data_IF_701906957847
#
_entry.id   IF_701906957847
#
_cell.length_a   1.000
_cell.length_b   1.000
_cell.length_c   1.000
_cell.angle_alpha   90.00
_cell.angle_beta   90.00
_cell.angle_gamma   90.00
#
_symmetry.space_group_name_H-M   'P 1'
#
loop_
_entity.id
_entity.type
_entity.pdbx_description
1 polymer ?
#
# COMPACT_ATOMS: atom_id res chain seq x y z
N UNK A 1 7.28 -20.33 -23.11
CA UNK A 1 8.77 -19.60 -23.22
C UNK A 1 7.98 -17.84 -23.25
N UNK A 2 8.50 -17.60 -22.32
CA UNK A 2 8.70 -15.82 -22.15
C UNK A 2 9.54 -15.42 -22.18
N UNK A 3 9.18 -14.60 -23.73
CA UNK A 3 10.95 -13.90 -24.20
C UNK A 3 11.39 -12.74 -23.58
N UNK A 4 10.60 -12.24 -22.44
CA UNK A 4 11.12 -11.13 -22.02
C UNK A 4 12.18 -11.70 -20.72
N UNK A 5 11.61 -13.21 -19.96
CA UNK A 5 12.81 -14.13 -18.81
C UNK A 5 13.36 -14.81 -19.52
N UNK A 6 14.23 -15.06 -20.97
CA UNK A 6 14.62 -15.80 -21.44
C UNK A 6 16.37 -15.70 -20.99
N UNK A 7 16.57 -14.96 -20.61
CA UNK A 7 17.87 -14.51 -19.52
C UNK A 7 17.68 -13.98 -18.08
N UNK A 8 16.85 -14.45 -17.74
CA UNK A 8 16.75 -14.01 -16.07
C UNK A 8 16.89 -15.16 -15.09
N UNK A 9 18.04 -14.27 -14.57
CA UNK A 9 18.28 -15.36 -13.09
C UNK A 9 17.26 -14.99 -11.91
N UNK A 10 16.66 -16.47 -11.95
CA UNK A 10 15.80 -16.29 -10.73
C UNK A 10 16.48 -16.19 -9.23
N UNK A 11 16.75 -15.22 -8.37
CA UNK A 11 17.42 -15.84 -6.79
C UNK A 11 15.81 -15.61 -6.20
N UNK A 12 15.72 -16.72 -4.88
CA UNK A 12 14.64 -17.08 -4.20
C UNK A 12 14.93 -16.57 -2.80
N UNK A 13 14.03 -15.91 -1.97
CA UNK A 13 13.93 -15.44 -0.91
C UNK A 13 13.46 -15.88 0.30
N UNK A 14 13.30 -16.50 1.36
CA UNK A 14 11.57 -16.67 2.39
C UNK A 14 11.88 -14.81 2.88
N UNK A 15 10.98 -14.05 3.22
CA UNK A 15 11.13 -13.40 4.50
C UNK A 15 10.01 -14.02 5.61
N UNK A 16 8.68 -14.33 5.18
CA UNK A 16 8.11 -14.73 6.22
C UNK A 16 7.23 -16.08 5.61
N UNK A 17 6.81 -16.72 6.50
CA UNK A 17 5.54 -17.97 6.04
C UNK A 17 4.15 -17.21 6.79
N UNK A 18 3.54 -16.52 6.62
CA UNK A 18 2.38 -16.30 7.73
C UNK A 18 0.95 -16.20 6.53
N UNK A 19 -0.23 -16.18 7.09
CA UNK A 19 -1.79 -15.91 6.19
C UNK A 19 -1.33 -14.03 6.36
N UNK A 20 -1.26 -13.19 5.35
CA UNK A 20 -1.45 -12.07 5.21
C UNK A 20 -2.35 -11.29 5.84
N UNK A 21 -3.20 -11.89 6.35
CA UNK A 21 -4.35 -11.63 7.46
C UNK A 21 -4.00 -11.32 8.36
N UNK A 22 -2.30 -11.46 9.34
CA UNK A 22 -1.50 -11.54 10.37
C UNK A 22 -0.75 -10.68 10.33
N UNK A 23 -0.41 -10.20 8.93
CA UNK A 23 0.71 -8.83 8.72
C UNK A 23 0.70 -8.16 9.88
N UNK A 24 1.95 -8.17 10.35
CA UNK A 24 2.02 -7.06 11.13
C UNK A 24 3.73 -5.82 11.03
N UNK A 25 4.18 -4.88 11.73
CA UNK A 25 5.31 -4.28 11.37
C UNK A 25 6.70 -4.38 11.54
N UNK A 26 6.84 -5.64 11.92
CA UNK A 26 7.70 -6.13 12.09
C UNK A 26 8.63 -6.99 11.00
N UNK A 27 7.07 -7.52 10.37
CA UNK A 27 6.99 -8.37 9.31
C UNK A 27 7.10 -7.39 8.48
N UNK A 28 6.98 -6.24 8.15
CA UNK A 28 7.24 -5.14 6.97
C UNK A 28 8.42 -4.11 6.84
N UNK A 29 8.96 -4.45 8.39
CA UNK A 29 10.63 -3.93 8.47
C UNK A 29 11.34 -5.05 8.03
N UNK A 30 11.38 -6.68 8.14
CA UNK A 30 12.06 -7.11 7.40
C UNK A 30 12.15 -7.11 6.26
N UNK A 31 10.75 -6.96 5.57
CA UNK A 31 10.53 -7.06 4.10
C UNK A 31 11.31 -5.68 3.58
N UNK A 32 11.04 -4.24 4.09
CA UNK A 32 11.78 -3.42 3.74
C UNK A 32 13.26 -3.78 3.83
N UNK A 33 14.17 -3.99 4.99
CA UNK A 33 15.19 -4.13 4.64
C UNK A 33 15.76 -5.05 3.08
N UNK A 34 14.75 -6.06 3.55
CA UNK A 34 15.45 -7.49 2.19
C UNK A 34 15.43 -6.18 1.03
N UNK A 35 14.38 -5.49 0.78
CA UNK A 35 13.95 -4.64 -0.47
C UNK A 35 15.02 -3.70 -0.80
N UNK A 36 15.51 -2.95 0.53
CA UNK A 36 16.62 -1.71 0.23
C UNK A 36 17.87 -2.43 -0.28
N UNK A 37 18.02 -3.68 0.54
CA UNK A 37 19.35 -4.27 -0.05
C UNK A 37 19.34 -4.91 -1.05
N UNK A 38 18.19 -5.89 -1.72
CA UNK A 38 18.57 -5.63 -3.39
C UNK A 38 18.29 -4.82 -4.25
N UNK A 39 17.70 -3.60 -3.69
CA UNK A 39 17.73 -1.99 -4.67
C UNK A 39 19.37 -1.87 -4.68
N UNK A 40 19.96 -1.88 -3.75
CA UNK A 40 20.98 -1.42 -3.27
C UNK A 40 22.11 -2.42 -4.81
N UNK A 41 22.22 -3.60 -4.53
CA UNK A 41 22.78 -4.36 -5.09
C UNK A 41 22.57 -4.49 -6.79
N UNK A 42 23.34 -4.14 -7.17
CA UNK A 42 23.83 -3.78 -9.36
C UNK A 42 23.40 -4.95 -9.68
N UNK A 43 23.62 -6.01 -9.22
CA UNK A 43 23.12 -7.26 -10.01
C UNK A 43 21.74 -7.45 -10.19
N UNK A 44 21.30 -7.26 -9.14
CA UNK A 44 19.62 -7.30 -8.91
C UNK A 44 19.01 -6.24 -10.13
N UNK A 45 18.51 -6.91 -11.11
CA UNK A 45 17.69 -6.36 -12.07
C UNK A 45 16.19 -5.39 -11.47
N UNK A 46 15.78 -6.30 -10.74
CA UNK A 46 14.19 -6.06 -10.47
C UNK A 46 13.74 -7.14 -9.09
N UNK A 47 12.94 -6.43 -8.32
CA UNK A 47 12.21 -7.42 -6.96
C UNK A 47 10.63 -7.97 -7.74
N UNK A 48 10.62 -9.51 -7.48
CA UNK A 48 9.04 -9.48 -7.26
C UNK A 48 8.94 -10.37 -5.29
N UNK A 49 7.58 -9.66 -5.15
CA UNK A 49 7.29 -10.30 -3.66
C UNK A 49 5.96 -10.67 -3.91
N UNK A 50 5.70 -12.27 -3.58
CA UNK A 50 5.21 -13.00 -3.71
C UNK A 50 3.80 -12.45 -2.22
N UNK A 51 2.43 -12.24 -2.34
CA UNK A 51 1.61 -11.66 -0.91
C UNK A 51 0.79 -12.44 -1.07
N UNK A 52 -0.21 -12.80 0.31
CA UNK A 52 -1.42 -13.24 0.61
C UNK A 52 -2.26 -12.26 0.21
N UNK A 53 -3.36 -12.12 -0.38
CA UNK A 53 -4.23 -10.82 -0.78
C UNK A 53 -4.95 -10.08 -0.18
N UNK A 54 -5.05 -10.33 1.68
CA UNK A 54 -5.86 -9.13 2.13
C UNK A 54 -5.22 -8.30 2.57
N UNK A 55 -3.49 -8.23 2.61
CA UNK A 55 -2.56 -7.26 2.87
C UNK A 55 -1.92 -6.91 2.11
N UNK A 56 -2.19 -7.19 1.10
CA UNK A 56 -1.08 -6.77 -0.26
C UNK A 56 -0.94 -5.55 -0.68
N UNK A 57 -2.40 -4.47 -0.59
CA UNK A 57 -2.78 -2.97 -0.75
C UNK A 57 -1.69 -2.13 0.07
N UNK A 58 -1.95 -2.83 1.55
CA UNK A 58 -1.21 -2.17 2.44
C UNK A 58 0.24 -2.28 2.68
N UNK A 59 1.39 -3.44 2.12
CA UNK A 59 2.02 -3.49 2.09
C UNK A 59 2.81 -2.66 0.96
N UNK A 60 1.57 -2.82 -0.56
CA UNK A 60 2.36 -2.38 -1.44
C UNK A 60 2.31 -0.37 -0.86
N UNK A 61 1.50 -0.18 -0.66
CA UNK A 61 1.60 1.15 -0.29
C UNK A 61 2.70 1.74 1.11
N UNK A 62 2.93 0.81 2.10
CA UNK A 62 4.11 0.81 2.80
C UNK A 62 5.04 1.20 2.64
N UNK A 63 5.42 -0.47 1.33
CA UNK A 63 6.68 -0.01 0.76
C UNK A 63 6.79 1.71 -0.47
N UNK A 64 5.85 1.96 -0.76
CA UNK A 64 5.82 3.09 -1.97
C UNK A 64 6.07 4.34 -0.82
N UNK A 65 5.73 4.44 0.24
CA UNK A 65 5.71 5.44 0.94
C UNK A 65 7.38 5.63 1.72
N UNK A 66 7.64 4.72 1.91
CA UNK A 66 9.11 4.47 2.39
C UNK A 66 9.99 5.02 1.76
N UNK A 67 9.97 4.66 0.61
CA UNK A 67 11.28 5.26 -0.31
C UNK A 67 10.47 5.06 -2.22
N UNK A 68 11.17 5.49 -2.80
CA UNK A 68 11.16 5.66 -4.39
C UNK A 68 12.41 4.64 -5.18
N UNK A 69 12.26 3.47 -5.15
CA UNK A 69 12.98 2.32 -5.86
C UNK A 69 13.69 2.81 -7.06
N UNK A 70 14.77 2.85 -7.24
CA UNK A 70 15.79 3.17 -8.64
C UNK A 70 15.55 1.85 -9.66
N UNK A 71 14.56 0.64 -9.15
CA UNK A 71 14.07 -0.84 -9.66
C UNK A 71 13.16 -1.11 -9.82
N UNK A 72 11.96 -1.69 -10.35
CA UNK A 72 10.60 -2.46 -10.06
C UNK A 72 10.75 -3.20 -8.99
N UNK A 73 10.04 -3.12 -8.31
CA UNK A 73 9.58 -3.35 -7.03
C UNK A 73 7.91 -3.83 -7.05
N UNK A 74 7.85 -5.49 -7.38
CA UNK A 74 6.38 -5.71 -7.94
C UNK A 74 5.90 -6.86 -6.88
N UNK A 75 4.75 -6.40 -6.17
CA UNK A 75 4.15 -7.29 -5.43
C UNK A 75 2.87 -8.17 -6.12
N UNK A 76 2.32 -9.57 -5.95
CA UNK A 76 1.73 -10.26 -6.48
C UNK A 76 1.45 -11.03 -5.57
N UNK A 77 -0.10 -11.81 -6.22
CA UNK A 77 -0.36 -12.80 -5.17
C UNK A 77 -1.40 -13.82 -6.12
N UNK A 78 -2.13 -15.07 -5.06
CA UNK A 78 -2.86 -15.83 -5.97
C UNK A 78 -4.17 -15.54 -5.03
N UNK A 79 -5.10 -16.08 -5.67
CA UNK A 79 -6.99 -16.07 -4.97
C UNK A 79 -6.82 -17.18 -5.04
N UNK A 80 -6.64 -18.10 -5.55
CA UNK A 80 -6.76 -19.08 -5.54
C UNK A 80 -5.71 -20.25 -5.31
N UNK A 81 -5.79 -21.27 -4.56
CA UNK A 81 -4.85 -22.37 -4.33
C UNK A 81 -3.94 -22.87 -5.46
N UNK A 82 -2.94 -23.03 -4.86
CA UNK A 82 -2.05 -24.05 -6.25
C UNK A 82 -2.74 -25.87 -6.13
N UNK A 83 -3.47 -25.79 -5.52
CA UNK A 83 -4.39 -27.09 -5.83
C UNK A 83 -5.49 -26.97 -6.70
N UNK A 84 -6.32 -25.71 -6.77
CA UNK A 84 -7.12 -25.50 -7.98
C UNK A 84 -6.75 -26.07 -9.44
N UNK A 85 -8.34 -26.24 -9.81
CA UNK A 85 -8.16 -26.79 -10.94
C UNK A 85 -6.87 -25.87 -12.29
N UNK A 86 -7.46 -24.42 -12.04
CA UNK A 86 -7.22 -23.10 -12.60
C UNK A 86 -6.81 -22.41 -11.70
N UNK A 87 -5.26 -22.73 -11.16
CA UNK A 87 -4.66 -22.01 -10.11
C UNK A 87 -4.19 -20.47 -11.18
N UNK A 88 -4.72 -19.52 -10.15
CA UNK A 88 -3.91 -18.34 -10.83
C UNK A 88 -2.47 -17.20 -10.44
N UNK A 89 -1.91 -17.97 -9.90
CA UNK A 89 -0.64 -18.13 -9.00
C UNK A 89 0.60 -18.14 -9.92
N UNK A 90 0.74 -19.24 -10.68
CA UNK A 90 1.48 -18.87 -12.02
C UNK A 90 1.46 -18.12 -13.21
N UNK A 91 -0.10 -17.48 -13.14
CA UNK A 91 0.40 -16.51 -14.43
C UNK A 91 0.55 -15.30 -13.77
N UNK A 92 0.25 -15.27 -11.95
CA UNK A 92 0.37 -13.90 -11.67
C UNK A 92 2.02 -13.65 -11.82
N UNK A 93 2.69 -14.39 -11.00
CA UNK A 93 4.26 -14.77 -10.82
C UNK A 93 4.85 -14.44 -12.23
N UNK A 94 4.73 -15.14 -13.45
CA UNK A 94 4.96 -14.73 -15.16
C UNK A 94 4.85 -12.93 -15.07
N UNK A 95 3.94 -12.80 -14.92
CA UNK A 95 3.55 -11.46 -15.30
C UNK A 95 4.42 -10.32 -14.38
N UNK A 96 4.29 -10.65 -12.97
CA UNK A 96 5.06 -9.61 -12.24
C UNK A 96 6.12 -9.79 -12.05
N UNK A 97 6.79 -11.00 -12.63
CA UNK A 97 8.65 -11.05 -13.71
C UNK A 97 8.43 -10.54 -14.13
N UNK A 98 7.72 -10.04 -15.22
CA UNK A 98 7.58 -9.51 -16.83
C UNK A 98 8.11 -7.75 -16.67
N UNK A 99 7.12 -7.62 -15.59
CA UNK A 99 7.09 -6.44 -15.13
C UNK A 99 8.13 -5.58 -14.22
N UNK A 100 9.08 -6.74 -13.22
CA UNK A 100 10.38 -6.25 -12.71
C UNK A 100 11.44 -6.47 -14.00
N UNK A 101 11.09 -7.26 -14.75
CA UNK A 101 12.48 -7.17 -15.89
C UNK A 101 12.68 -5.86 -17.03
N UNK A 102 11.66 -5.35 -16.37
CA UNK A 102 11.44 -4.09 -17.63
C UNK A 102 12.23 -2.79 -17.03
N UNK A 103 13.37 -2.55 -17.67
CA UNK A 103 13.63 -1.33 -17.02
C UNK A 103 12.95 0.50 -17.20
N UNK A 104 11.76 0.29 -17.48
CA UNK A 104 10.60 1.23 -17.52
C UNK A 104 9.90 1.32 -16.33
N UNK A 105 9.87 -0.12 -15.18
CA UNK A 105 9.33 -0.20 -14.59
C UNK A 105 10.04 0.30 -12.94
N UNK A 106 9.96 1.37 -12.72
CA UNK A 106 11.08 2.01 -11.68
C UNK A 106 9.85 2.21 -10.82
N UNK A 107 9.73 1.82 -9.21
CA UNK A 107 8.87 1.80 -8.55
C UNK A 107 8.70 0.59 -7.73
N UNK A 108 7.33 0.95 -7.07
CA UNK A 108 6.41 0.04 -5.91
C UNK A 108 5.42 -0.04 -7.09
N UNK A 109 4.96 -1.97 -7.41
CA UNK A 109 4.19 -2.04 -8.45
C UNK A 109 3.14 -3.35 -7.75
N UNK A 110 1.56 -2.88 -7.70
CA UNK A 110 1.56 -4.86 -7.65
C UNK A 110 0.41 -5.19 -8.99
N UNK A 111 0.85 -6.18 -9.11
CA UNK A 111 0.23 -7.31 -11.01
C UNK A 111 -0.38 -8.07 -10.06
N UNK A 112 -1.70 -8.60 -10.73
CA UNK A 112 -2.97 -9.56 -10.52
C UNK A 112 -3.68 -9.54 -11.31
N UNK A 113 -3.80 -10.49 -12.18
CA UNK A 113 -5.01 -10.67 -12.88
C UNK A 113 -4.01 -10.06 -14.51
N UNK A 114 -3.22 -10.13 -14.80
CA UNK A 114 -3.13 -9.31 -15.89
C UNK A 114 -2.53 -7.81 -15.63
N UNK A 115 -3.05 -7.64 -14.74
CA UNK A 115 -3.31 -6.13 -14.21
C UNK A 115 -1.99 -5.04 -14.07
N UNK A 116 -1.43 -4.09 -13.86
CA UNK A 116 -0.21 -3.27 -13.08
C UNK A 116 -1.05 -1.79 -12.85
N UNK A 117 -0.94 -2.15 -10.92
CA UNK A 117 -2.01 -0.92 -10.34
C UNK A 117 -0.75 -0.01 -9.67
N UNK A 118 -0.73 1.05 -9.53
CA UNK A 118 0.32 2.06 -8.24
C UNK A 118 -0.37 1.27 -7.01
N UNK A 119 0.49 1.50 -5.96
CA UNK A 119 -0.03 1.29 -4.57
C UNK A 119 -0.61 2.05 -4.04
N UNK A 120 -0.89 3.37 -4.50
CA UNK A 120 -1.44 4.19 -3.77
C UNK A 120 -3.26 4.13 -4.34
N UNK A 121 -3.24 3.31 -5.44
CA UNK A 121 -4.68 3.88 -5.70
C UNK A 121 -5.48 1.85 -5.77
N UNK A 122 -4.66 0.86 -5.51
CA UNK A 122 -5.32 -0.21 -5.92
C UNK A 122 -6.16 -0.60 -3.81
N UNK A 123 -6.85 -1.39 -4.59
CA UNK A 123 -7.35 -2.17 -3.22
C UNK A 123 -8.57 -3.56 -3.86
N UNK A 124 -8.67 -4.39 -2.87
CA UNK A 124 -8.79 -5.52 -3.05
C UNK A 124 -10.28 -5.39 -2.96
N UNK A 125 -11.14 -5.37 -4.38
CA UNK A 125 -12.89 -5.36 -3.92
C UNK A 125 -13.65 -6.06 -3.93
N UNK A 126 -13.19 -7.35 -4.35
CA UNK A 126 -14.05 -8.81 -4.07
C UNK A 126 -13.28 -9.71 -3.22
N UNK A 127 -13.62 -10.61 -2.81
CA UNK A 127 -12.96 -11.54 -1.72
C UNK A 127 -12.57 -12.48 -2.07
N UNK A 128 -13.30 -12.98 -3.46
CA UNK A 128 -13.04 -14.22 -4.24
C UNK A 128 -12.75 -14.04 -5.87
N UNK A 129 -12.81 -12.67 -6.58
CA UNK A 129 -12.61 -13.51 -7.53
C UNK A 129 -11.30 -13.23 -8.50
N UNK A 130 -10.78 -13.83 -9.28
CA UNK A 130 -9.07 -13.83 -9.58
C UNK A 130 -8.84 -12.34 -9.97
N UNK A 131 -9.81 -11.68 -10.67
CA UNK A 131 -9.34 -10.03 -10.78
C UNK A 131 -9.85 -9.11 -9.96
N UNK A 132 -9.73 -9.67 -8.33
CA UNK A 132 -10.29 -9.04 -6.53
C UNK A 132 -9.60 -7.82 -6.73
N UNK A 133 -8.40 -7.02 -7.55
CA UNK A 133 -7.68 -6.05 -7.24
C UNK A 133 -8.11 -5.25 -8.50
N UNK A 134 -8.32 -3.82 -7.72
CA UNK A 134 -9.03 -2.85 -8.36
C UNK A 134 -8.43 -1.18 -8.35
N UNK A 135 -8.01 -0.42 -9.19
CA UNK A 135 -7.96 1.03 -8.99
C UNK A 135 -8.77 2.28 -9.24
N UNK A 136 -9.96 1.42 -8.91
CA UNK A 136 -11.47 2.60 -8.96
C UNK A 136 -11.69 3.28 -10.27
N UNK A 137 -11.92 4.35 -10.27
CA UNK A 137 -11.83 5.12 -11.80
C UNK A 137 -10.81 5.64 -12.16
N UNK A 138 -9.41 5.14 -11.61
CA UNK A 138 -8.30 5.68 -12.49
C UNK A 138 -7.64 4.40 -13.28
N UNK A 139 -8.26 3.21 -12.63
CA UNK A 139 -7.94 2.17 -13.88
C UNK A 139 -6.52 1.61 -13.63
N UNK A 140 -6.26 0.53 -14.07
CA UNK A 140 -4.81 0.17 -13.99
C UNK A 140 -3.83 1.09 -14.76
N UNK A 141 -2.91 1.39 -14.80
CA UNK A 141 -1.63 1.84 -15.07
C UNK A 141 -0.89 1.35 -16.03
N UNK A 142 -1.11 0.03 -16.50
CA UNK A 142 -0.73 -1.18 -17.43
C UNK A 142 -0.86 -2.56 -17.28
N UNK A 143 -0.77 -3.45 -18.65
CA UNK A 143 -1.50 -4.38 -19.28
C UNK A 143 -0.02 -5.51 -18.96
N UNK A 144 -0.06 -6.42 -18.51
CA UNK A 144 0.59 -7.70 -18.95
C UNK A 144 0.00 -8.69 -19.91
N UNK A 145 0.22 -8.56 -21.49
CA UNK A 145 -0.33 -9.11 -22.68
C UNK A 145 0.69 -10.62 -23.23
N UNK A 146 0.65 -11.36 -23.34
CA UNK A 146 2.07 -12.39 -23.94
C UNK A 146 2.90 -12.11 -23.37
N UNK A 147 3.26 -11.99 -21.50
CA UNK A 147 4.88 -11.61 -21.23
C UNK A 147 5.27 -10.09 -21.54
N UNK A 148 4.54 -9.15 -21.96
CA UNK A 148 4.92 -7.87 -22.45
C UNK A 148 4.19 -6.67 -21.60
N UNK A 149 4.50 -5.83 -20.90
CA UNK A 149 4.09 -4.98 -20.46
C UNK A 149 3.82 -4.00 -21.56
N UNK A 150 2.32 -3.73 -21.22
CA UNK A 150 2.29 -2.38 -21.91
C UNK A 150 1.34 -1.15 -21.22
N UNK A 151 1.96 0.22 -21.37
CA UNK A 151 1.60 0.69 -20.54
C UNK A 151 0.50 1.66 -20.93
N UNK A 152 -0.73 1.87 -19.83
CA UNK A 152 -1.78 2.44 -20.34
C UNK A 152 -2.04 4.10 -20.11
N UNK A 153 -1.23 4.26 -19.60
CA UNK A 153 -0.77 5.75 -18.96
C UNK A 153 0.29 5.84 -19.79
N UNK A 154 1.04 7.14 -19.69
CA UNK A 154 2.59 7.69 -19.57
C UNK A 154 3.69 7.10 -18.60
N UNK A 155 4.22 6.64 -18.93
CA UNK A 155 5.29 5.61 -17.65
C UNK A 155 5.94 7.20 -16.72
N UNK A 156 5.87 8.15 -17.65
CA UNK A 156 6.90 9.11 -17.42
C UNK A 156 6.18 10.34 -16.16
N UNK A 157 4.73 10.25 -16.25
CA UNK A 157 4.27 10.78 -15.02
C UNK A 157 4.31 10.79 -13.63
N UNK A 158 5.73 10.97 -13.39
CA UNK A 158 6.36 10.82 -12.09
C UNK A 158 5.10 11.90 -11.31
N UNK A 159 4.40 12.56 -11.84
CA UNK A 159 3.45 13.35 -11.09
C UNK A 159 2.70 12.76 -10.17
N UNK A 160 2.46 11.70 -10.68
CA UNK A 160 1.00 10.92 -9.72
C UNK A 160 1.58 9.85 -8.68
N UNK A 161 3.13 9.79 -8.47
CA UNK A 161 3.96 9.19 -7.59
C UNK A 161 4.02 10.22 -6.43
N UNK A 162 3.58 10.95 -6.58
CA UNK A 162 3.67 12.18 -4.94
C UNK A 162 2.93 12.39 -5.32
N UNK A 163 1.93 11.51 -3.72
CA UNK A 163 1.17 12.08 -3.30
C UNK A 163 2.06 13.09 -2.52
N UNK A 164 0.96 14.87 -2.15
CA UNK A 164 2.07 15.99 -1.52
C UNK A 164 1.92 15.93 -0.18
N UNK A 165 1.73 14.81 0.66
CA UNK A 165 1.04 14.88 1.89
C UNK A 165 2.22 14.85 3.12
N UNK A 166 2.96 14.36 3.00
CA UNK A 166 3.99 14.05 4.26
C UNK A 166 5.30 14.85 3.97
N UNK A 167 5.26 15.66 5.09
CA UNK A 167 7.14 16.61 4.97
C UNK A 167 8.08 15.45 5.33
N UNK A 168 7.68 14.62 5.30
CA UNK A 168 9.20 13.42 5.73
C UNK A 168 9.39 13.09 3.93
N UNK A 169 8.74 12.74 2.92
CA UNK A 169 8.72 12.93 1.59
C UNK A 169 9.63 13.98 1.11
N UNK A 170 9.73 15.07 1.28
CA UNK A 170 9.62 16.27 1.20
C UNK A 170 11.21 16.11 1.57
N UNK A 171 11.65 15.62 2.68
CA UNK A 171 13.40 15.87 2.86
C UNK A 171 14.25 14.92 2.53
N UNK A 172 13.66 14.02 2.03
CA UNK A 172 14.08 12.56 1.22
C UNK A 172 14.66 13.27 -0.65
N UNK A 173 13.82 14.05 -1.04
CA UNK A 173 14.14 14.74 -2.60
C UNK A 173 15.52 15.43 -2.24
N UNK A 174 15.58 15.89 -1.47
CA UNK A 174 17.50 16.81 -1.45
C UNK A 174 18.42 15.77 -1.13
N UNK A 175 18.21 14.76 -0.84
CA UNK A 175 19.56 13.73 -0.70
C UNK A 175 19.94 13.15 -1.90
N UNK A 176 21.12 13.46 -2.46
CA UNK A 176 21.79 12.63 -3.63
C UNK A 176 22.04 11.14 -2.68
N UNK A 177 21.65 10.23 -1.73
CA UNK A 177 21.45 9.35 -1.36
C UNK A 177 20.09 8.50 -0.65
N UNK A 178 19.40 8.22 -1.50
CA UNK A 178 17.78 7.65 -1.45
C UNK A 178 17.88 6.53 -0.73
N UNK A 179 18.29 5.67 -0.72
CA UNK A 179 18.95 4.40 0.14
C UNK A 179 19.19 4.31 1.52
N UNK A 180 20.29 5.54 1.81
CA UNK A 180 20.83 6.33 3.10
C UNK A 180 19.48 6.81 3.80
N UNK A 181 18.50 7.47 2.88
CA UNK A 181 17.96 8.55 4.13
C UNK A 181 17.04 7.32 4.74
N UNK A 182 16.06 6.25 3.26
CA UNK A 182 15.12 5.05 3.44
C UNK A 182 15.72 4.34 4.56
N UNK A 183 16.98 4.16 4.80
CA UNK A 183 17.56 3.09 6.26
C UNK A 183 17.30 3.97 7.00
N UNK A 184 18.14 5.39 7.09
CA UNK A 184 17.73 6.00 8.46
C UNK A 184 16.24 6.27 9.12
N UNK A 185 15.17 6.30 7.65
CA UNK A 185 13.69 6.56 8.21
C UNK A 185 13.30 5.05 8.58
N UNK A 186 13.67 4.06 8.12
CA UNK A 186 13.73 2.68 8.69
C UNK A 186 14.00 2.49 9.80
N UNK A 187 14.93 2.56 10.17
CA UNK A 187 15.82 2.24 11.41
C UNK A 187 15.18 3.30 12.78
N UNK A 188 14.91 4.31 12.32
CA UNK A 188 14.00 5.36 13.06
C UNK A 188 12.93 4.45 13.26
N UNK A 189 11.69 4.04 12.33
CA UNK A 189 11.01 3.48 12.32
C UNK A 189 10.63 2.40 13.49
N UNK A 190 11.86 1.21 13.55
CA UNK A 190 12.17 -0.01 13.79
C UNK A 190 12.24 0.67 15.42
N UNK A 191 13.09 1.72 15.63
CA UNK A 191 12.74 1.58 17.19
C UNK A 191 12.10 2.78 17.70
N UNK A 192 11.19 3.39 16.95
CA UNK A 192 10.30 3.81 18.33
C UNK A 192 8.82 3.37 17.64
N UNK A 193 8.36 2.55 17.22
CA UNK A 193 7.38 1.48 16.47
C UNK A 193 6.77 2.36 15.24
N UNK A 194 6.01 2.38 14.30
CA UNK A 194 4.90 3.01 14.15
C UNK A 194 3.42 3.85 15.08
N UNK A 195 3.27 4.73 14.71
CA UNK A 195 2.11 5.42 15.34
C UNK A 195 1.13 4.65 15.86
N UNK A 196 0.41 4.15 16.66
CA UNK A 196 -1.03 3.88 16.54
C UNK A 196 -1.98 4.64 16.14
N UNK A 197 -2.23 3.93 15.07
CA UNK A 197 -3.42 4.69 14.61
C UNK A 197 -4.63 3.86 14.59
N UNK A 198 -5.79 4.32 14.99
CA UNK A 198 -7.31 3.51 14.91
C UNK A 198 -8.49 4.11 14.38
N UNK A 199 -9.16 3.55 13.60
CA UNK A 199 -10.05 3.65 12.23
C UNK A 199 -11.42 3.20 13.32
N UNK A 200 -12.11 4.64 12.86
CA UNK A 200 -13.79 4.96 13.50
C UNK A 200 -14.75 5.01 12.05
N UNK A 201 -15.62 3.96 12.07
CA UNK A 201 -17.08 4.09 11.30
C UNK A 201 -17.85 4.80 11.21
N UNK A 202 -18.54 6.10 10.88
CA UNK A 202 -19.50 6.40 10.78
C UNK A 202 -20.54 5.31 10.19
N UNK A 203 -21.62 5.32 11.38
CA UNK A 203 -22.76 4.48 10.47
C UNK A 203 -24.37 5.13 11.81
N UNK A 204 -25.09 4.76 10.99
CA UNK A 204 -26.83 5.04 11.66
C UNK A 204 -26.56 4.18 13.21
N UNK A 205 -26.67 4.97 13.97
CA UNK A 205 -26.78 4.60 15.32
C UNK A 205 -25.41 3.99 15.67
N UNK A 206 -24.55 4.91 15.66
CA UNK A 206 -23.05 4.98 16.26
C UNK A 206 -23.36 6.22 17.50
N UNK A 207 -22.16 5.41 18.21
CA UNK A 207 -22.23 6.90 19.56
C UNK A 207 -21.11 7.24 19.83
N UNK A 208 -20.77 8.06 21.03
CA UNK A 208 -19.20 8.76 20.83
C UNK A 208 -18.44 7.66 21.51
N UNK A 209 -19.09 6.57 22.13
CA UNK A 209 -18.02 5.10 22.85
C UNK A 209 -17.35 4.81 21.32
N UNK A 210 -17.55 4.88 20.29
CA UNK A 210 -16.88 4.59 19.14
C UNK A 210 -15.51 5.28 19.34
N UNK A 211 -15.61 6.62 19.60
CA UNK A 211 -14.23 7.39 19.99
C UNK A 211 -13.77 6.94 21.05
N UNK A 212 -14.43 7.61 22.27
CA UNK A 212 -13.56 6.93 23.55
C UNK A 212 -13.07 5.60 23.74
N UNK A 213 -13.69 4.68 23.46
CA UNK A 213 -13.09 3.30 23.75
C UNK A 213 -11.86 3.48 22.95
N UNK A 214 -11.90 4.16 22.08
CA UNK A 214 -9.98 3.92 20.81
C UNK A 214 -9.34 4.82 21.80
N UNK A 215 -9.51 5.90 22.55
CA UNK A 215 -8.54 6.32 23.19
C UNK A 215 -8.47 5.94 24.48
N UNK A 216 -9.41 5.52 25.33
CA UNK A 216 -9.09 4.88 26.34
C UNK A 216 -8.32 3.25 26.00
N UNK A 217 -8.48 2.81 25.41
CA UNK A 217 -7.61 1.34 25.05
C UNK A 217 -6.01 1.63 25.25
N UNK A 218 -5.44 1.35 26.24
CA UNK A 218 -4.03 1.83 26.94
C UNK A 218 -3.70 0.36 26.38
N UNK A 219 -3.08 -0.44 25.28
CA UNK A 219 -2.98 -1.74 24.32
C UNK A 219 -1.34 -1.78 24.49
N UNK A 220 -1.05 -2.77 23.75
CA UNK A 220 -0.15 -3.07 23.26
C UNK A 220 0.02 -2.18 22.21
N UNK A 221 1.04 -1.04 22.08
CA UNK A 221 1.14 0.18 20.76
C UNK A 221 1.31 1.77 21.57
N UNK A 222 0.59 1.63 22.76
CA UNK A 222 0.79 3.19 23.82
C UNK A 222 -0.60 3.39 23.39
N UNK A 223 -0.32 4.96 23.42
CA UNK A 223 -1.73 5.95 23.31
C UNK A 223 -1.98 6.11 21.65
N UNK A 224 -3.32 5.97 21.40
CA UNK A 224 -3.67 6.76 19.96
C UNK A 224 -3.19 7.86 19.67
N UNK A 225 -2.71 8.02 18.54
CA UNK A 225 -1.88 9.03 18.26
C UNK A 225 -2.55 9.72 16.73
N UNK A 226 -3.45 8.68 15.99
CA UNK A 226 -4.10 8.77 15.03
C UNK A 226 -5.33 8.72 14.97
N UNK A 227 -6.71 8.98 14.64
CA UNK A 227 -7.95 8.64 14.11
C UNK A 227 -7.95 8.46 12.70
N UNK A 228 -8.80 7.94 11.68
CA UNK A 228 -8.87 7.80 10.67
C UNK A 228 -10.46 7.58 10.68
N UNK A 229 -11.40 8.11 10.73
CA UNK A 229 -12.83 8.72 10.20
C UNK A 229 -13.06 8.31 8.93
N UNK A 230 -13.90 7.40 9.10
CA UNK A 230 -14.57 6.18 7.50
C UNK A 230 -15.79 6.71 7.53
N UNK A 231 -16.00 7.88 6.80
CA UNK A 231 -17.33 8.57 6.94
C UNK A 231 -18.02 8.49 6.40
N UNK A 232 -19.60 8.86 6.10
CA UNK A 232 -20.36 8.57 4.77
C UNK A 232 -20.29 9.73 3.77
N UNK A 233 -20.83 9.55 2.94
CA UNK A 233 -20.96 10.25 1.68
C UNK A 233 -19.51 11.07 1.19
N UNK A 234 -19.57 12.38 1.32
CA UNK A 234 -18.66 13.24 0.93
C UNK A 234 -17.66 13.38 2.32
N UNK A 235 -17.43 12.71 3.42
CA UNK A 235 -16.70 12.54 4.32
C UNK A 235 -17.71 13.27 5.19
N UNK A 236 -19.32 12.94 5.56
CA UNK A 236 -19.66 13.42 6.58
C UNK A 236 -19.39 12.41 7.51
N UNK A 237 -20.25 12.20 8.77
CA UNK A 237 -20.00 11.70 10.44
C UNK A 237 -21.24 12.16 10.98
N UNK A 238 -21.68 11.44 11.62
CA UNK A 238 -22.67 11.58 12.37
C UNK A 238 -22.41 12.41 13.81
N UNK A 239 -23.37 13.22 14.36
CA UNK A 239 -22.80 14.66 14.71
C UNK A 239 -22.75 13.87 16.40
N UNK A 240 -23.01 13.32 16.86
CA UNK A 240 -22.66 12.52 18.17
C UNK A 240 -20.85 12.38 18.44
N UNK A 241 -20.26 12.46 17.18
CA UNK A 241 -18.82 11.79 17.21
C UNK A 241 -18.20 13.29 17.00
N UNK A 242 -18.97 14.36 16.80
CA UNK A 242 -18.17 15.83 16.74
C UNK A 242 -17.57 16.06 18.37
N UNK A 243 -18.02 16.07 19.52
CA UNK A 243 -17.54 16.63 20.92
C UNK A 243 -16.30 15.43 20.92
N UNK A 244 -16.57 14.17 20.91
CA UNK A 244 -15.45 13.08 20.98
C UNK A 244 -13.75 13.47 19.91
N UNK A 245 -14.26 14.02 19.03
CA UNK A 245 -13.36 14.05 18.07
C UNK A 245 -12.88 15.37 18.40
N UNK A 246 -13.41 16.37 18.77
CA UNK A 246 -12.33 17.94 18.82
C UNK A 246 -11.95 17.42 20.66
N UNK A 247 -12.40 16.59 21.41
CA UNK A 247 -11.77 16.22 22.49
C UNK A 247 -10.34 15.18 22.43
N UNK A 248 -10.70 15.10 21.42
CA UNK A 248 -9.39 13.85 21.37
C UNK A 248 -7.86 14.66 19.92
N UNK A 249 -8.34 15.03 19.46
CA UNK A 249 -7.67 16.64 18.49
C UNK A 249 -6.68 17.53 19.92
N UNK A 250 -7.71 17.99 20.80
CA UNK A 250 -7.09 19.00 21.54
C UNK A 250 -5.80 18.00 22.65
N UNK A 251 -6.37 16.69 22.71
CA UNK A 251 -5.34 16.17 23.55
C UNK A 251 -4.54 15.64 22.23
N UNK A 252 -3.89 16.44 21.12
CA UNK A 252 -2.97 15.90 20.35
C UNK A 252 -3.33 14.98 19.33
N UNK A 253 -4.35 13.99 19.49
CA UNK A 253 -4.37 13.01 18.23
C UNK A 253 -4.69 13.90 16.55
N UNK A 254 -4.32 13.31 15.54
CA UNK A 254 -4.24 13.59 14.51
C UNK A 254 -5.86 12.76 13.64
N UNK A 255 -6.56 13.89 13.20
CA UNK A 255 -7.46 13.54 12.61
C UNK A 255 -7.86 13.15 11.03
N UNK A 256 -7.84 12.39 10.32
CA UNK A 256 -7.93 12.20 8.93
C UNK A 256 -9.58 12.11 8.63
N UNK A 257 -9.70 12.48 7.80
CA UNK A 257 -11.35 11.87 6.74
C UNK A 257 -11.09 10.79 5.73
N UNK A 258 -11.79 9.85 5.72
CA UNK A 258 -11.88 9.13 4.48
C UNK A 258 -13.37 9.14 4.65
N UNK A 259 -13.53 7.99 3.38
CA UNK A 259 -15.25 7.71 3.14
C UNK A 259 -15.44 6.20 2.79
N UNK A 260 -16.53 5.67 3.31
CA UNK A 260 -16.90 4.13 2.62
C UNK A 260 -17.54 3.99 1.01
N UNK A 261 -17.60 5.13 0.92
CA UNK A 261 -17.87 5.40 -0.66
C UNK A 261 -17.01 4.69 -1.39
N UNK A 262 -16.86 3.01 -2.15
CA UNK A 262 -16.03 2.77 -2.81
C UNK A 262 -15.03 3.57 -4.29
N UNK A 263 -15.78 4.03 -4.71
CA UNK A 263 -15.58 5.06 -5.90
C UNK A 263 -15.47 6.59 -5.35
N UNK A 264 -14.87 7.29 -6.01
CA UNK A 264 -14.72 9.08 -5.92
C UNK A 264 -13.60 8.85 -4.43
N UNK A 265 -13.22 10.80 -4.62
CA UNK A 265 -13.32 11.11 -3.45
C UNK A 265 -13.84 12.40 -2.79
N UNK A 266 -13.56 12.45 -1.54
CA UNK A 266 -13.97 13.48 -1.04
C UNK A 266 -13.54 15.18 -1.56
N UNK A 267 -14.80 15.80 -1.73
CA UNK A 267 -14.71 17.25 -2.48
C UNK A 267 -14.43 17.73 -1.10
N UNK A 268 -13.37 19.09 -1.28
CA UNK A 268 -13.32 19.80 -0.02
C UNK A 268 -14.13 21.05 -0.38
N UNK A 269 -14.40 21.83 0.93
CA UNK A 269 -15.41 23.08 0.91
C UNK A 269 -16.50 22.64 -0.53
N UNK A 270 -17.30 21.94 -0.57
CA UNK A 270 -18.51 21.43 -1.35
C UNK A 270 -19.80 21.31 0.21
N UNK A 271 -19.37 20.87 0.85
CA UNK A 271 -20.18 21.25 2.11
C UNK A 271 -19.55 22.18 3.57
N UNK A 272 -20.41 22.86 4.27
CA UNK A 272 -19.74 23.60 5.15
C UNK A 272 -19.76 22.16 6.49
N UNK A 273 -19.56 21.71 6.55
CA UNK A 273 -19.70 20.75 7.72
C UNK A 273 -17.98 20.89 8.57
N UNK A 274 -17.86 21.72 9.48
CA UNK A 274 -16.84 21.68 10.21
C UNK A 274 -16.20 20.70 10.72
#
# INVERSE_FOLDING_TARGET
DVECLASVQIETRQIAQMDSKDMDHATWFVLARAVLAACADEAVAGIVITHGTDTLEETAFFLSQLFTPSKPVVLTCAMRPATALSPDGPQNIVDALCVAANPSADGVWVVAAGAVHRPTQVAKVHPYRTDAFSSGETGPVGVVEEGRLRWLHPAGEKSFARSPSTAASRQIEGSSNLGTAANALLARLESNGLPRVEWVVSHAGVTPAAVTTCLMAGGEGGAVRGLVLVCTGNGTFHQCLTKPLRDAEACGVWLRRSTRCIQGSIVVGATSVD
#
